data_IF_934614389795
#
_entry.id   IF_934614389795
#
_cell.length_a   1.000
_cell.length_b   1.000
_cell.length_c   1.000
_cell.angle_alpha   90.00
_cell.angle_beta   90.00
_cell.angle_gamma   90.00
#
_symmetry.space_group_name_H-M   'P 1'
#
loop_
_entity.id
_entity.type
_entity.pdbx_description
1 polymer ?
#
# COMPACT_ATOMS: atom_id res chain seq x y z
N UNK A 1 1.81 -7.07 -6.76
CA UNK A 1 1.22 -5.94 -6.16
C UNK A 1 0.57 -4.65 -6.60
N UNK A 2 -0.45 -3.75 -5.95
CA UNK A 2 -1.41 -3.61 -5.86
C UNK A 2 -0.97 -2.39 -7.75
N UNK A 3 -2.07 -2.33 -8.38
CA UNK A 3 -2.18 -1.45 -9.75
C UNK A 3 -3.04 -0.39 -9.36
N UNK A 4 -2.26 0.76 -8.77
CA UNK A 4 -3.54 1.79 -8.35
C UNK A 4 -3.69 2.56 -9.40
N UNK A 5 -3.36 2.70 -10.38
CA UNK A 5 -3.67 3.49 -11.75
C UNK A 5 -5.35 2.32 -12.10
N UNK A 6 -5.81 1.38 -11.49
CA UNK A 6 -6.52 0.97 -11.57
C UNK A 6 -7.88 0.46 -10.54
N UNK A 7 -7.04 1.31 -9.51
CA UNK A 7 -8.09 1.19 -7.84
C UNK A 7 -9.21 2.22 -7.46
N UNK A 8 -10.60 2.03 -7.75
CA UNK A 8 -11.30 3.61 -7.86
C UNK A 8 -10.75 4.19 -6.11
N UNK A 9 -10.49 3.78 -5.15
CA UNK A 9 -9.72 4.11 -4.12
C UNK A 9 -8.57 3.34 -3.66
N UNK A 10 -7.23 3.67 -3.92
CA UNK A 10 -5.84 3.40 -4.33
C UNK A 10 -5.57 3.62 -2.45
N UNK A 11 -6.00 4.59 -1.53
CA UNK A 11 -5.55 5.21 -0.46
C UNK A 11 -6.55 3.67 0.28
N UNK A 12 -7.22 4.02 0.45
CA UNK A 12 -8.23 3.00 1.15
C UNK A 12 -7.74 0.94 0.94
N UNK A 13 -7.96 0.89 -0.59
CA UNK A 13 -7.97 -0.62 -0.36
C UNK A 13 -6.21 -0.62 -0.08
N UNK A 14 -4.82 -0.33 -0.27
CA UNK A 14 -3.66 0.12 0.45
C UNK A 14 -3.96 -0.22 2.29
N UNK A 15 -4.80 1.06 2.77
CA UNK A 15 -4.47 0.47 4.25
C UNK A 15 -5.93 -0.97 4.77
N UNK A 16 -6.40 -1.40 3.69
CA UNK A 16 -7.20 -2.62 3.72
C UNK A 16 -5.69 -3.73 3.63
N UNK A 17 -5.30 -3.72 2.97
CA UNK A 17 -4.29 -4.68 2.42
C UNK A 17 -2.75 -4.61 3.93
N UNK A 18 -3.06 -3.18 4.69
CA UNK A 18 -1.69 -3.38 5.81
C UNK A 18 -2.46 -3.74 6.45
N UNK A 19 -3.52 -4.11 6.88
CA UNK A 19 -4.24 -4.73 8.06
C UNK A 19 -4.55 -6.02 8.09
N UNK A 20 -4.78 -6.66 6.79
CA UNK A 20 -4.67 -8.37 6.52
C UNK A 20 -3.44 -8.64 6.71
N UNK A 21 -2.18 -7.45 6.20
CA UNK A 21 -1.26 -7.78 6.57
C UNK A 21 -0.64 -8.04 8.01
N UNK A 22 -0.69 -7.57 9.10
CA UNK A 22 -0.34 -7.30 9.65
C UNK A 22 -1.45 -8.05 11.01
N UNK A 23 -2.64 -8.34 10.50
CA UNK A 23 -3.21 -9.67 11.30
C UNK A 23 -2.32 -10.63 11.16
N UNK A 24 -2.14 -11.50 9.57
CA UNK A 24 -0.88 -12.47 9.26
C UNK A 24 0.29 -12.40 10.08
N UNK A 25 0.80 -11.57 9.99
CA UNK A 25 2.20 -11.37 10.64
C UNK A 25 2.50 -11.36 12.22
N UNK A 26 1.40 -10.77 12.85
CA UNK A 26 0.79 -11.37 14.22
C UNK A 26 0.22 -12.56 14.74
N UNK A 27 -0.10 -13.31 14.08
CA UNK A 27 0.29 -14.96 14.63
C UNK A 27 1.32 -15.60 13.72
N UNK A 28 2.05 -15.08 12.95
CA UNK A 28 3.35 -15.53 12.32
C UNK A 28 4.64 -15.79 12.36
N UNK A 29 4.60 -14.10 13.59
CA UNK A 29 5.98 -13.49 13.06
C UNK A 29 6.86 -13.71 11.73
N UNK A 30 5.90 -13.63 10.95
CA UNK A 30 6.84 -13.15 9.17
C UNK A 30 7.51 -11.89 8.89
N UNK A 31 8.32 -12.00 8.36
CA UNK A 31 8.95 -11.03 7.59
C UNK A 31 8.01 -10.10 5.96
N UNK A 32 7.60 -9.17 6.32
CA UNK A 32 6.92 -8.68 5.16
C UNK A 32 7.96 -7.69 3.99
N UNK A 33 7.96 -8.09 2.71
CA UNK A 33 8.48 -7.66 1.51
C UNK A 33 7.94 -7.12 0.41
N UNK A 34 7.84 -6.45 -0.07
CA UNK A 34 7.79 -6.02 -1.55
C UNK A 34 7.94 -6.20 -2.59
N UNK A 35 7.70 -6.06 -4.01
CA UNK A 35 7.43 -6.42 -4.81
C UNK A 35 9.35 -6.76 -5.40
N UNK A 36 10.20 -5.64 -4.83
CA UNK A 36 11.46 -5.31 -5.09
C UNK A 36 12.53 -6.69 -4.39
N UNK A 37 11.26 -7.21 -3.02
CA UNK A 37 12.19 -7.70 -1.83
C UNK A 37 13.01 -7.29 -0.86
N UNK A 38 12.32 -6.43 -0.86
CA UNK A 38 12.87 -4.68 0.14
C UNK A 38 11.47 -5.29 1.77
N UNK A 39 12.20 -5.38 2.99
CA UNK A 39 11.62 -5.09 3.74
C UNK A 39 10.36 -4.07 4.27
N UNK A 40 9.24 -4.34 3.98
CA UNK A 40 8.17 -3.11 4.44
C UNK A 40 8.10 -3.04 5.86
N UNK A 41 8.79 -1.93 6.12
CA UNK A 41 8.74 -1.07 7.07
C UNK A 41 7.58 0.35 7.21
N UNK A 42 7.38 0.44 8.53
CA UNK A 42 6.54 1.54 8.63
C UNK A 42 6.89 2.93 7.49
N UNK A 43 8.28 2.80 7.78
CA UNK A 43 8.94 4.11 6.47
C UNK A 43 8.34 3.34 5.11
N UNK A 44 8.55 2.40 4.81
CA UNK A 44 8.31 1.83 2.92
C UNK A 44 6.65 2.12 3.02
N UNK A 45 5.96 1.79 4.23
CA UNK A 45 4.25 1.50 3.93
C UNK A 45 3.60 3.24 4.06
N UNK A 46 4.67 4.49 4.41
CA UNK A 46 4.19 5.45 4.35
C UNK A 46 4.60 6.12 2.97
N UNK A 47 5.58 5.68 2.22
CA UNK A 47 6.04 5.94 1.38
C UNK A 47 5.29 5.34 -0.08
N UNK A 48 4.41 4.38 -0.15
CA UNK A 48 3.50 3.87 -0.53
C UNK A 48 1.96 4.42 -0.43
N UNK A 49 1.67 5.02 0.52
CA UNK A 49 0.02 5.48 1.28
C UNK A 49 0.43 7.10 0.25
N UNK A 50 1.59 7.27 0.13
CA UNK A 50 1.79 9.06 -0.45
C UNK A 50 1.83 8.74 -1.89
N UNK A 51 2.49 7.33 -2.32
CA UNK A 51 2.12 7.11 -3.92
C UNK A 51 0.87 6.73 -4.32
N UNK A 52 0.11 6.46 -3.10
CA UNK A 52 -1.67 6.29 -3.46
C UNK A 52 -2.32 7.38 -3.54
N UNK A 53 -1.76 8.59 -3.16
CA UNK A 53 -2.81 9.72 -2.91
C UNK A 53 -2.13 10.70 -3.96
N UNK A 54 -0.86 10.65 -4.45
CA UNK A 54 -0.57 11.12 -5.52
C UNK A 54 -1.15 10.82 -6.86
N UNK A 55 -1.55 9.71 -6.81
CA UNK A 55 -2.21 8.83 -8.09
C UNK A 55 -3.94 9.38 -7.64
N UNK A 56 -4.60 9.79 -7.01
CA UNK A 56 -5.63 9.74 -6.37
C UNK A 56 -5.44 11.31 -6.95
N UNK A 57 -5.17 12.49 -6.45
CA UNK A 57 -4.96 13.74 -6.66
C UNK A 57 -4.45 13.70 -8.47
N UNK A 58 -3.78 13.19 -9.14
CA UNK A 58 -3.60 12.73 -10.32
C UNK A 58 -4.52 12.63 -11.52
N UNK A 59 -5.42 12.08 -10.81
CA UNK A 59 -6.82 11.82 -11.24
C UNK A 59 -7.87 13.05 -11.17
N UNK A 60 -7.97 13.23 -10.41
CA UNK A 60 -9.06 14.33 -10.00
C UNK A 60 -8.64 15.76 -10.44
N UNK A 61 -7.42 15.66 -11.47
CA UNK A 61 -6.53 17.24 -11.62
C UNK A 61 -7.36 16.72 -13.40
N UNK A 62 -7.24 15.78 -14.44
CA UNK A 62 -7.15 15.77 -15.20
C UNK A 62 -8.64 14.70 -15.83
N UNK A 63 -9.56 15.19 -14.98
CA UNK A 63 -11.65 15.23 -14.36
C UNK A 63 -11.85 16.04 -15.18
#
# INVERSE_FOLDING_TARGET
FMALDDIADPVDALNIMIEAVDSIVGDLQLNVMDESRSSMTRNTIEHYRQRARDVSVRRDQSS
#
